data_IF_959668207956
#
_entry.id   IF_959668207956
#
_cell.length_a   1.000
_cell.length_b   1.000
_cell.length_c   1.000
_cell.angle_alpha   90.00
_cell.angle_beta   90.00
_cell.angle_gamma   90.00
#
_symmetry.space_group_name_H-M   'P 1'
#
loop_
_entity.id
_entity.type
_entity.pdbx_description
1 polymer ?
#
# COMPACT_ATOMS: atom_id res chain seq x y z
N UNK A 1 -26.29 -15.30 7.04
CA UNK A 1 -25.41 -16.24 6.79
C UNK A 1 -25.52 -16.49 4.95
N UNK A 2 -24.50 -15.17 5.13
CA UNK A 2 -23.85 -15.29 3.63
C UNK A 2 -22.96 -16.04 3.58
N UNK A 3 -22.91 -17.02 2.32
CA UNK A 3 -22.15 -18.10 2.29
C UNK A 3 -20.72 -17.89 1.70
N UNK A 4 -19.53 -18.11 2.40
CA UNK A 4 -18.13 -18.36 2.21
C UNK A 4 -17.71 -18.49 1.33
N UNK A 5 -18.58 -19.48 0.50
CA UNK A 5 -18.17 -19.31 -0.95
C UNK A 5 -17.60 -18.22 -1.59
N UNK A 6 -18.82 -16.85 -1.54
CA UNK A 6 -18.42 -15.82 -1.97
C UNK A 6 -17.20 -14.89 -2.16
N UNK A 7 -16.99 -15.21 -0.44
CA UNK A 7 -15.72 -14.10 0.15
C UNK A 7 -14.43 -14.91 -1.02
N UNK A 8 -14.24 -16.77 -0.89
CA UNK A 8 -13.30 -17.36 -1.41
C UNK A 8 -13.47 -16.83 -3.13
N UNK A 9 -14.87 -16.62 -3.65
CA UNK A 9 -15.10 -16.32 -5.13
C UNK A 9 -14.29 -15.01 -5.33
N UNK A 10 -14.96 -13.92 -4.33
CA UNK A 10 -14.24 -12.66 -4.18
C UNK A 10 -13.12 -12.44 -4.20
N UNK A 11 -11.80 -13.19 -3.49
CA UNK A 11 -10.75 -13.29 -3.46
C UNK A 11 -10.41 -14.45 -3.84
N UNK A 12 -10.61 -15.50 -4.87
CA UNK A 12 -10.03 -15.67 -5.68
C UNK A 12 -9.83 -16.33 -7.32
N UNK A 13 -11.14 -15.25 -7.86
CA UNK A 13 -10.80 -14.24 -8.66
C UNK A 13 -9.76 -13.60 -9.11
N UNK A 14 -9.32 -13.20 -8.02
CA UNK A 14 -8.41 -12.66 -7.39
C UNK A 14 -7.20 -12.52 -6.97
N UNK A 15 -7.05 -13.25 -5.76
CA UNK A 15 -5.36 -12.86 -5.07
C UNK A 15 -4.49 -13.56 -6.01
N UNK A 16 -3.09 -13.06 -6.31
CA UNK A 16 -1.48 -13.69 -6.77
C UNK A 16 -1.10 -14.18 -5.04
N UNK A 17 -1.75 -15.61 -4.60
CA UNK A 17 -1.09 -16.35 -3.61
C UNK A 17 0.48 -16.90 -4.07
N UNK A 18 1.35 -15.95 -3.49
CA UNK A 18 2.54 -16.53 -3.37
C UNK A 18 3.04 -16.89 -2.03
N UNK A 19 3.26 -18.10 -1.54
CA UNK A 19 3.79 -19.08 -0.81
C UNK A 19 5.13 -18.43 -1.24
N UNK A 20 6.38 -18.35 -0.51
CA UNK A 20 7.62 -17.99 -0.63
C UNK A 20 8.20 -19.38 -0.04
N UNK A 21 8.41 -20.17 -1.01
CA UNK A 21 9.33 -21.23 -0.72
C UNK A 21 10.48 -20.83 -2.29
N UNK A 22 11.34 -19.81 -2.06
CA UNK A 22 12.00 -18.79 -3.15
C UNK A 22 11.82 -19.91 -4.46
N UNK A 23 10.90 -19.24 -5.54
CA UNK A 23 10.11 -19.40 -6.96
C UNK A 23 9.04 -18.55 -6.94
N UNK A 24 9.15 -16.91 -7.93
CA UNK A 24 8.44 -16.69 -7.91
C UNK A 24 6.97 -17.62 -8.52
N UNK A 25 6.45 -18.48 -8.37
CA UNK A 25 5.35 -19.23 -9.07
C UNK A 25 4.13 -18.69 -8.07
N UNK A 26 3.68 -18.41 -9.13
CA UNK A 26 1.79 -18.31 -9.15
C UNK A 26 0.95 -19.36 -8.79
N UNK A 27 1.04 -19.53 -7.64
CA UNK A 27 -0.43 -20.77 -6.96
C UNK A 27 -1.52 -20.35 -7.30
N UNK A 28 -2.14 -21.24 -8.44
CA UNK A 28 -3.38 -20.89 -9.05
C UNK A 28 -4.70 -20.96 -7.56
N UNK A 29 -5.56 -20.21 -7.42
CA UNK A 29 -6.18 -20.69 -6.73
C UNK A 29 -7.03 -21.60 -6.16
N UNK A 30 -7.59 -22.35 -7.07
CA UNK A 30 -8.18 -23.63 -7.23
C UNK A 30 -7.07 -24.64 -6.46
N UNK A 31 -5.72 -24.93 -5.87
CA UNK A 31 -5.06 -25.64 -5.38
C UNK A 31 -4.68 -25.19 -4.20
N UNK A 32 -5.02 -23.90 -3.59
CA UNK A 32 -5.10 -23.19 -2.29
C UNK A 32 -5.82 -23.96 -0.90
N UNK A 33 -4.79 -25.12 -0.19
CA UNK A 33 -5.57 -26.34 0.34
C UNK A 33 -5.70 -25.41 2.01
N UNK A 34 -6.77 -24.95 2.21
CA UNK A 34 -7.21 -23.89 3.84
C UNK A 34 -6.81 -24.75 4.85
N UNK A 35 -6.98 -26.47 5.09
CA UNK A 35 -6.25 -27.26 6.02
C UNK A 35 -4.70 -26.77 6.06
N UNK A 36 -3.89 -26.20 5.51
CA UNK A 36 -2.35 -25.89 5.67
C UNK A 36 -2.46 -24.48 5.79
N UNK A 37 -3.20 -23.42 5.85
CA UNK A 37 -3.14 -22.42 6.50
C UNK A 37 -2.40 -22.31 7.47
N UNK A 38 -2.77 -22.36 8.78
CA UNK A 38 -2.03 -22.61 9.98
C UNK A 38 -0.70 -23.10 10.56
N UNK A 39 -0.12 -23.77 9.59
CA UNK A 39 1.02 -24.30 9.27
C UNK A 39 2.13 -23.51 8.42
N UNK A 40 1.71 -22.52 7.49
CA UNK A 40 2.63 -21.40 6.76
C UNK A 40 3.44 -20.94 7.54
N UNK A 41 4.47 -20.44 7.33
CA UNK A 41 5.63 -19.50 7.94
C UNK A 41 5.96 -18.41 7.19
N UNK A 42 5.63 -18.83 5.88
CA UNK A 42 5.90 -17.87 5.14
C UNK A 42 4.52 -17.19 4.14
N UNK A 43 4.07 -15.85 4.20
CA UNK A 43 2.84 -15.41 3.07
C UNK A 43 3.24 -14.09 2.43
N UNK A 44 2.60 -13.87 1.29
CA UNK A 44 2.75 -12.40 0.68
C UNK A 44 1.57 -12.32 0.14
N UNK A 45 0.64 -11.09 0.13
CA UNK A 45 -0.68 -10.92 -0.30
C UNK A 45 0.06 -9.67 -1.01
N UNK A 46 -0.66 -9.79 -2.21
CA UNK A 46 -0.19 -8.79 -3.00
C UNK A 46 -1.77 -8.60 -3.86
N UNK A 47 -2.11 -7.47 -3.88
CA UNK A 47 -3.17 -7.39 -4.71
C UNK A 47 -3.12 -6.24 -5.26
N UNK A 48 -3.23 -6.43 -7.14
CA UNK A 48 -3.20 -5.32 -8.36
C UNK A 48 -4.57 -4.78 -8.55
N UNK A 49 -5.68 -4.79 -7.60
CA UNK A 49 -7.36 -3.96 -7.60
C UNK A 49 -7.15 -4.01 -6.34
N UNK A 50 -8.20 -2.85 -6.23
CA UNK A 50 -8.52 -2.34 -4.40
C UNK A 50 -9.21 -3.77 -3.87
N UNK A 51 -9.23 -3.45 -2.80
CA UNK A 51 -9.78 -3.62 -1.59
C UNK A 51 -10.03 -3.01 -0.72
N UNK A 52 -12.17 -3.76 -0.37
CA UNK A 52 -12.83 -2.55 -0.24
C UNK A 52 -13.55 -2.66 1.34
N UNK A 53 -12.89 -3.71 2.20
CA UNK A 53 -12.99 -3.98 3.14
C UNK A 53 -11.98 -4.56 3.78
N UNK A 54 -11.41 -4.14 4.40
CA UNK A 54 -9.97 -4.31 5.21
C UNK A 54 -9.92 -5.28 6.16
N UNK A 55 -11.07 -4.59 7.08
CA UNK A 55 -11.33 -5.43 8.46
C UNK A 55 -12.32 -6.56 8.25
N UNK A 56 -13.27 -6.76 7.49
CA UNK A 56 -14.28 -8.11 7.06
C UNK A 56 -13.23 -9.02 6.33
N UNK A 57 -12.75 -8.95 5.37
CA UNK A 57 -11.71 -9.76 4.57
C UNK A 57 -10.56 -10.45 4.76
N UNK A 58 -9.81 -8.96 4.82
CA UNK A 58 -8.07 -9.29 4.95
C UNK A 58 -8.11 -9.56 6.31
N UNK A 59 -8.28 -8.84 7.58
CA UNK A 59 -8.07 -9.55 8.90
C UNK A 59 -8.50 -10.53 9.23
N UNK A 60 -9.90 -11.43 8.93
CA UNK A 60 -9.78 -12.44 8.98
C UNK A 60 -9.38 -13.84 8.78
N UNK A 61 -9.07 -13.14 7.33
CA UNK A 61 -8.26 -13.89 6.98
C UNK A 61 -6.47 -14.67 7.11
N UNK A 62 -6.44 -13.16 7.30
CA UNK A 62 -4.59 -13.02 7.77
C UNK A 62 -4.93 -14.19 9.22
N UNK A 63 -5.80 -13.66 10.61
CA UNK A 63 -6.00 -14.47 11.64
C UNK A 63 -6.01 -16.12 11.44
N UNK A 64 -6.15 -16.74 10.42
CA UNK A 64 -6.46 -18.55 10.35
C UNK A 64 -4.94 -18.67 10.09
N UNK A 65 -3.95 -17.61 9.61
CA UNK A 65 -2.65 -17.95 9.93
C UNK A 65 -1.35 -17.27 10.86
N UNK A 66 -2.06 -17.57 12.03
CA UNK A 66 -1.49 -17.23 12.99
C UNK A 66 0.08 -17.52 13.65
N UNK A 67 0.58 -18.83 13.08
CA UNK A 67 1.72 -19.33 13.36
C UNK A 67 3.15 -18.59 12.25
N UNK A 68 2.22 -17.58 11.32
CA UNK A 68 3.61 -16.87 10.19
C UNK A 68 4.86 -16.65 11.05
N UNK A 69 5.97 -16.65 10.25
CA UNK A 69 6.74 -15.99 11.15
C UNK A 69 7.26 -14.85 9.65
N UNK A 70 6.97 -14.92 8.59
CA UNK A 70 7.56 -13.70 7.57
C UNK A 70 5.55 -13.52 7.01
N UNK A 71 5.36 -12.18 6.99
CA UNK A 71 4.06 -11.30 6.43
C UNK A 71 5.15 -10.71 5.45
N UNK A 72 4.32 -10.28 4.34
CA UNK A 72 4.27 -9.23 3.02
C UNK A 72 2.96 -8.91 2.36
N UNK A 73 3.04 -7.68 2.85
CA UNK A 73 1.62 -7.16 2.45
C UNK A 73 1.01 -6.01 1.38
N UNK A 74 0.92 -6.09 0.34
CA UNK A 74 1.05 -5.24 -0.88
C UNK A 74 -0.54 -5.34 -1.22
N UNK A 75 -1.00 -3.89 -0.86
CA UNK A 75 -2.58 -3.64 -1.62
C UNK A 75 -3.16 -2.54 -1.43
N UNK A 76 -4.03 -2.25 -2.81
CA UNK A 76 -4.64 -0.62 -2.16
C UNK A 76 -5.80 -0.97 -2.16
N UNK A 77 -6.22 -0.60 -0.60
CA UNK A 77 -7.55 -0.32 -0.02
C UNK A 77 -8.08 1.11 -0.41
N UNK A 78 -10.08 0.93 -0.61
CA UNK A 78 -10.12 2.19 -1.25
C UNK A 78 -11.95 2.27 -0.57
N UNK A 79 -12.44 3.29 -0.44
CA UNK A 79 -14.36 3.03 0.14
C UNK A 79 -14.05 3.25 1.45
N UNK A 80 -13.19 2.76 1.90
CA UNK A 80 -13.40 3.09 3.91
C UNK A 80 -13.56 4.62 4.00
N UNK A 81 -14.23 4.72 5.46
CA UNK A 81 -14.24 6.23 6.19
C UNK A 81 -12.97 6.65 6.62
N UNK A 82 -11.83 5.95 7.01
CA UNK A 82 -10.68 5.61 7.68
C UNK A 82 -9.37 4.97 6.57
N UNK A 83 -8.16 5.62 7.20
CA UNK A 83 -6.93 5.26 6.52
C UNK A 83 -6.52 4.37 7.58
N UNK A 84 -6.18 3.21 7.09
CA UNK A 84 -5.17 1.72 7.15
C UNK A 84 -4.11 2.42 7.90
N UNK A 85 -4.16 2.31 9.24
CA UNK A 85 -3.03 3.44 10.03
C UNK A 85 -2.48 2.02 10.94
N UNK A 86 -1.48 2.20 11.84
CA UNK A 86 -0.91 1.14 12.51
C UNK A 86 -1.53 0.46 13.50
N UNK A 87 -2.48 1.15 13.87
CA UNK A 87 -3.69 0.43 14.84
C UNK A 87 -4.29 -0.27 14.55
N UNK A 88 -5.02 -0.19 13.03
CA UNK A 88 -5.34 -1.61 12.25
C UNK A 88 -4.53 -2.44 11.51
N UNK A 89 -3.17 -2.27 11.87
CA UNK A 89 -2.21 -3.18 11.08
C UNK A 89 -2.18 -4.00 12.62
N UNK A 90 -2.02 -3.49 13.86
CA UNK A 90 -2.00 -4.26 14.82
C UNK A 90 -2.74 -4.92 15.03
N UNK A 91 -4.42 -5.29 14.78
CA UNK A 91 -5.45 -6.13 14.45
C UNK A 91 -4.80 -7.41 14.26
N UNK A 92 -3.72 -7.64 13.18
CA UNK A 92 -2.93 -8.29 11.97
C UNK A 92 -1.98 -9.14 13.53
N UNK A 93 -1.25 -8.42 13.48
CA UNK A 93 0.48 -8.84 13.95
C UNK A 93 0.06 -9.12 15.68
N UNK A 94 -1.06 -8.60 16.38
CA UNK A 94 -1.30 -9.05 17.58
C UNK A 94 -1.47 -10.53 18.07
N UNK A 95 -2.24 -11.05 16.83
CA UNK A 95 -2.65 -12.41 16.44
C UNK A 95 -1.18 -13.23 15.70
N UNK A 96 -0.30 -12.84 15.90
CA UNK A 96 0.66 -13.52 14.82
C UNK A 96 2.25 -13.04 16.13
N UNK A 97 2.07 -14.32 17.14
CA UNK A 97 3.20 -14.06 18.29
C UNK A 97 4.46 -14.80 17.38
N UNK A 98 4.38 -15.65 16.23
CA UNK A 98 5.63 -15.82 15.73
C UNK A 98 6.06 -14.71 14.51
N UNK A 99 5.59 -13.93 14.03
CA UNK A 99 5.81 -12.85 13.45
C UNK A 99 7.32 -11.77 13.59
N UNK A 100 8.52 -12.75 12.73
CA UNK A 100 9.48 -11.97 13.28
C UNK A 100 10.05 -10.91 11.95
N UNK A 101 8.98 -11.17 11.21
CA UNK A 101 9.51 -10.45 9.43
C UNK A 101 7.86 -9.96 8.90
N UNK A 102 7.68 -8.44 9.10
CA UNK A 102 6.82 -7.96 8.72
C UNK A 102 7.37 -6.64 8.03
N UNK A 103 6.63 -7.17 6.59
CA UNK A 103 6.84 -5.33 5.20
C UNK A 103 5.59 -5.51 4.67
N UNK A 104 5.67 -4.47 4.22
CA UNK A 104 4.24 -4.54 3.75
C UNK A 104 4.40 -2.66 2.67
N UNK A 105 3.37 -2.57 2.35
CA UNK A 105 3.02 -1.38 0.84
C UNK A 105 1.42 -1.30 0.79
N UNK A 106 1.21 -0.52 1.72
CA UNK A 106 -0.05 -0.27 1.79
C UNK A 106 -0.59 1.19 1.71
N UNK A 107 -1.42 1.08 0.27
CA UNK A 107 -2.42 2.67 -0.59
C UNK A 107 -3.79 2.45 0.75
N UNK A 108 -3.48 3.17 1.46
CA UNK A 108 -5.67 4.01 1.77
C UNK A 108 -6.24 4.87 1.14
N UNK A 109 -7.50 4.53 0.54
CA UNK A 109 -8.14 6.11 0.22
C UNK A 109 -9.47 5.79 0.58
N UNK A 110 -9.21 7.65 0.92
CA UNK A 110 -10.60 7.61 1.83
C UNK A 110 -11.41 9.19 0.95
N UNK A 111 -13.16 9.11 0.79
CA UNK A 111 -13.82 10.13 0.91
C UNK A 111 -14.05 10.41 1.92
N UNK A 112 -14.07 11.66 1.96
CA UNK A 112 -14.15 12.31 2.96
C UNK A 112 -15.33 13.59 2.71
N UNK A 113 -16.29 14.21 3.44
CA UNK A 113 -17.14 15.58 3.10
C UNK A 113 -16.26 16.49 3.94
N UNK A 114 -16.46 17.86 3.51
CA UNK A 114 -15.60 19.22 3.93
C UNK A 114 -15.91 19.37 5.45
N UNK A 115 -16.57 18.67 6.56
CA UNK A 115 -16.33 18.63 8.17
C UNK A 115 -15.61 17.45 9.13
N UNK A 116 -14.51 17.02 8.00
CA UNK A 116 -14.28 16.09 8.67
C UNK A 116 -12.48 16.44 9.36
N UNK A 117 -12.19 15.95 10.75
CA UNK A 117 -11.09 16.49 10.95
C UNK A 117 -9.82 15.22 10.10
N UNK A 118 -9.64 15.72 8.82
CA UNK A 118 -8.56 14.90 8.52
C UNK A 118 -7.30 14.74 8.96
N UNK A 119 -6.43 13.19 9.69
CA UNK A 119 -5.05 13.19 10.23
C UNK A 119 -4.14 14.07 9.21
N UNK A 120 -3.15 14.52 9.96
CA UNK A 120 -1.74 14.76 9.40
C UNK A 120 -0.90 13.66 9.27
N UNK A 121 0.23 13.63 8.34
CA UNK A 121 1.10 12.42 8.43
C UNK A 121 1.48 12.10 9.75
N UNK A 122 2.20 13.33 10.06
CA UNK A 122 2.20 13.06 11.78
C UNK A 122 1.67 12.11 13.16
N UNK A 123 0.09 12.02 12.57
CA UNK A 123 -0.94 11.56 13.30
C UNK A 123 -0.72 10.35 12.91
N UNK A 124 -1.05 10.04 11.78
CA UNK A 124 -0.58 8.65 10.75
C UNK A 124 0.68 7.95 11.22
N UNK A 125 1.86 8.30 11.04
CA UNK A 125 3.13 8.23 12.29
C UNK A 125 3.17 7.83 12.80
N UNK A 126 2.34 7.91 14.19
CA UNK A 126 2.66 8.14 15.69
C UNK A 126 1.70 7.00 16.02
N UNK A 127 1.20 6.15 15.18
CA UNK A 127 0.49 5.03 15.53
C UNK A 127 0.81 3.91 15.12
N UNK A 128 2.35 4.28 14.53
CA UNK A 128 3.68 2.99 13.85
C UNK A 128 4.22 2.76 15.50
N UNK A 129 4.40 3.77 16.43
CA UNK A 129 5.10 3.90 17.52
C UNK A 129 6.15 3.11 18.09
N UNK A 130 4.86 1.90 18.58
CA UNK A 130 5.17 0.23 18.97
C UNK A 130 5.25 -0.78 18.01
N UNK A 131 5.18 -0.37 16.91
CA UNK A 131 5.69 -1.42 15.97
C UNK A 131 7.14 -1.77 15.93
N UNK A 132 7.43 -3.05 15.88
CA UNK A 132 8.70 -3.46 16.15
C UNK A 132 9.66 -3.06 15.26
N UNK A 133 9.08 -2.81 13.51
CA UNK A 133 9.65 -2.38 12.92
C UNK A 133 9.74 -0.56 13.09
N UNK A 134 10.55 -0.23 12.93
CA UNK A 134 11.03 1.31 13.44
C UNK A 134 11.24 2.27 12.35
N UNK A 135 11.64 1.24 11.20
CA UNK A 135 11.39 2.21 9.42
C UNK A 135 10.19 2.42 8.80
N UNK A 136 9.19 2.60 9.29
CA UNK A 136 8.09 2.69 8.81
C UNK A 136 7.89 3.85 8.56
N UNK A 137 7.14 4.71 6.70
CA UNK A 137 7.46 5.82 6.15
C UNK A 137 5.46 5.61 5.63
N UNK A 138 5.16 7.28 6.02
CA UNK A 138 3.94 7.40 5.57
C UNK A 138 3.77 8.66 5.01
N UNK A 139 3.08 8.40 4.28
CA UNK A 139 2.87 9.54 3.43
C UNK A 139 1.42 10.33 2.88
N UNK A 140 0.64 11.04 3.05
CA UNK A 140 -1.15 11.57 3.30
C UNK A 140 -0.42 12.59 2.07
N UNK A 141 -1.95 12.57 1.63
CA UNK A 141 -2.54 13.54 0.41
C UNK A 141 -3.62 13.76 0.30
N UNK A 142 -4.10 15.14 0.24
CA UNK A 142 -5.82 15.62 0.00
C UNK A 142 -5.89 15.67 -0.67
N UNK A 143 -7.07 15.57 -1.76
CA UNK A 143 -7.47 15.84 -2.98
C UNK A 143 -8.64 16.88 -2.76
N UNK A 144 -9.29 17.72 -2.24
CA UNK A 144 -10.02 18.43 -1.89
C UNK A 144 -11.38 18.61 -3.02
N UNK A 145 -10.84 18.53 -4.40
CA UNK A 145 -11.03 18.58 -5.53
C UNK A 145 -11.96 17.38 -6.02
N UNK A 146 -11.49 16.52 -5.30
CA UNK A 146 -12.07 15.28 -5.75
C UNK A 146 -12.80 14.43 -4.49
N UNK A 147 -12.68 15.41 -3.29
CA UNK A 147 -13.30 15.19 -1.82
C UNK A 147 -12.91 13.72 -1.05
N UNK A 148 -11.85 13.65 -1.36
CA UNK A 148 -10.61 12.38 -1.26
C UNK A 148 -9.11 12.34 -0.56
N UNK A 149 -9.12 11.58 -0.30
CA UNK A 149 -7.55 11.06 0.72
C UNK A 149 -6.78 10.14 0.36
N UNK A 150 -5.54 10.47 0.30
CA UNK A 150 -4.57 8.78 -0.15
C UNK A 150 -4.09 9.15 0.77
N UNK A 151 -3.55 7.93 1.67
CA UNK A 151 -2.52 7.70 2.64
C UNK A 151 -1.64 6.61 2.14
N UNK A 152 -0.65 6.61 1.59
CA UNK A 152 0.51 5.62 1.04
C UNK A 152 1.60 5.27 2.74
N UNK A 153 1.40 4.03 3.12
CA UNK A 153 2.48 3.85 4.16
C UNK A 153 3.34 2.54 3.52
N UNK A 154 4.75 2.59 3.91
CA UNK A 154 5.42 1.04 3.56
C UNK A 154 6.98 1.13 4.80
N UNK A 155 7.20 -0.53 4.33
CA UNK A 155 8.51 -0.62 5.37
C UNK A 155 9.33 -0.24 4.53
N UNK A 156 10.24 0.85 5.09
CA UNK A 156 11.57 0.73 4.54
C UNK A 156 12.42 -0.42 4.50
N UNK A 157 13.34 -0.51 3.42
CA UNK A 157 13.63 -0.18 2.38
C UNK A 157 12.44 -0.65 1.31
N UNK A 158 11.85 0.68 0.57
CA UNK A 158 11.14 0.50 -0.41
C UNK A 158 11.40 -0.79 -0.74
N UNK A 159 10.52 -1.82 -1.49
CA UNK A 159 11.32 -3.60 -2.00
C UNK A 159 10.34 -3.59 -3.34
N UNK A 160 9.39 -2.67 -3.43
CA UNK A 160 8.33 -2.73 -5.05
C UNK A 160 9.08 -1.89 -6.52
N UNK A 161 9.01 -2.39 -7.82
CA UNK A 161 9.52 -1.88 -8.94
C UNK A 161 8.20 -1.06 -8.91
N UNK A 162 7.17 -1.17 -8.43
CA UNK A 162 6.20 0.09 -9.33
C UNK A 162 6.15 1.31 -7.85
N UNK A 163 6.07 2.74 -7.83
CA UNK A 163 5.60 3.64 -7.12
C UNK A 163 4.72 4.49 -7.72
N UNK A 164 3.44 4.63 -7.32
CA UNK A 164 1.75 5.05 -7.95
C UNK A 164 1.76 6.50 -7.17
N UNK A 165 0.72 6.64 -7.67
CA UNK A 165 -0.04 8.36 -7.25
C UNK A 165 1.36 8.91 -6.62
N UNK A 166 2.89 9.50 -7.31
CA UNK A 166 3.49 10.33 -6.33
C UNK A 166 2.71 11.87 -6.17
N UNK A 167 2.72 12.79 -5.52
CA UNK A 167 2.16 13.75 -5.60
C UNK A 167 3.33 14.88 -4.91
N UNK A 168 3.21 16.21 -5.20
CA UNK A 168 3.80 17.12 -4.55
C UNK A 168 4.77 17.15 -4.04
N UNK A 169 3.64 16.57 -2.54
CA UNK A 169 4.32 16.46 -1.15
C UNK A 169 4.93 15.26 -1.38
N UNK A 170 5.57 14.67 -1.85
CA UNK A 170 6.55 13.43 -2.03
C UNK A 170 8.07 14.26 -1.49
N UNK A 171 8.42 13.12 -0.05
CA UNK A 171 9.57 13.69 0.64
C UNK A 171 10.97 13.90 0.29
N UNK A 172 10.98 13.24 -1.05
CA UNK A 172 11.74 12.49 -1.88
C UNK A 172 12.73 11.31 -0.74
N UNK A 173 13.50 10.62 -0.93
CA UNK A 173 14.45 9.39 -0.36
C UNK A 173 15.03 8.74 -2.09
N UNK A 174 15.46 7.62 -1.71
CA UNK A 174 16.44 6.64 -2.69
C UNK A 174 15.65 5.55 -2.59
N UNK A 175 15.21 4.93 -3.84
CA UNK A 175 14.45 4.25 -4.37
C UNK A 175 14.77 3.29 -5.79
N UNK A 176 15.97 2.18 -4.91
CA UNK A 176 17.03 1.50 -6.17
C UNK A 176 16.18 0.54 -6.56
N UNK A 177 14.92 0.05 -5.83
CA UNK A 177 14.29 -1.23 -6.37
C UNK A 177 13.29 -0.55 -7.32
N UNK A 178 12.24 0.51 -7.41
CA UNK A 178 11.35 1.01 -8.21
C UNK A 178 11.88 1.56 -9.85
N UNK A 179 10.88 1.16 -10.79
CA UNK A 179 11.27 1.16 -12.38
C UNK A 179 10.25 1.82 -13.07
N UNK A 180 9.31 1.58 -12.18
CA UNK A 180 8.25 2.21 -12.90
C UNK A 180 7.06 3.20 -11.92
N UNK A 181 7.12 4.90 -12.15
CA UNK A 181 5.97 5.34 -11.37
C UNK A 181 4.86 6.42 -11.65
N UNK A 182 3.93 6.53 -11.50
CA UNK A 182 2.68 7.28 -11.57
C UNK A 182 2.99 8.11 -10.69
N UNK A 183 2.65 9.68 -11.83
CA UNK A 183 2.41 11.24 -10.94
C UNK A 183 0.98 11.61 -10.87
N UNK A 184 0.57 12.04 -9.52
CA UNK A 184 -0.84 12.78 -10.26
C UNK A 184 -0.61 13.86 -8.78
N UNK A 185 -1.01 14.81 -9.38
CA UNK A 185 -1.63 15.97 -7.87
C UNK A 185 -3.01 16.47 -9.19
N UNK A 186 -3.52 17.39 -8.17
CA UNK A 186 -4.54 18.48 -8.24
C UNK A 186 -3.74 20.10 -8.70
N UNK A 187 -2.47 20.38 -7.67
CA UNK A 187 -1.65 20.97 -8.64
C UNK A 187 -0.75 20.93 -9.20
N UNK A 188 -0.21 21.74 -10.32
CA UNK A 188 1.10 21.12 -11.45
C UNK A 188 2.11 21.29 -10.82
N UNK A 189 2.85 19.82 -11.21
CA UNK A 189 4.16 19.78 -10.93
C UNK A 189 5.16 21.09 -11.33
N UNK A 190 6.02 21.47 -10.57
CA UNK A 190 7.17 22.02 -11.37
C UNK A 190 8.36 21.88 -11.26
N UNK A 191 9.28 22.41 -11.99
CA UNK A 191 10.42 22.02 -12.46
C UNK A 191 11.41 21.11 -11.43
N UNK A 192 11.47 21.68 -9.91
CA UNK A 192 12.42 21.35 -8.93
C UNK A 192 11.68 19.99 -8.34
N UNK A 193 10.25 19.78 -8.61
CA UNK A 193 9.98 18.08 -7.81
C UNK A 193 10.35 17.26 -9.11
N UNK A 194 10.47 17.57 -10.28
CA UNK A 194 11.29 16.58 -11.59
C UNK A 194 12.69 15.89 -10.99
N UNK A 195 13.48 17.55 -10.51
CA UNK A 195 14.63 17.35 -10.14
C UNK A 195 14.67 16.25 -8.73
N UNK A 196 13.58 16.39 -7.72
CA UNK A 196 13.78 15.46 -6.69
C UNK A 196 13.24 14.23 -7.00
N UNK A 197 12.23 14.04 -8.37
CA UNK A 197 12.07 12.82 -8.77
C UNK A 197 13.16 11.61 -9.45
N UNK A 198 13.84 12.87 -10.48
CA UNK A 198 15.33 12.22 -10.92
C UNK A 198 16.37 11.31 -10.17
N UNK A 199 16.10 12.07 -9.42
CA UNK A 199 17.70 11.88 -7.88
C UNK A 199 16.69 10.74 -7.16
N UNK A 200 15.49 10.80 -7.05
CA UNK A 200 14.71 9.49 -5.74
C UNK A 200 14.98 7.88 -6.89
N UNK A 201 14.62 7.91 -8.11
CA UNK A 201 14.65 7.11 -8.87
C UNK A 201 15.53 6.85 -9.81
N UNK A 202 17.06 6.57 -9.47
CA UNK A 202 18.16 6.95 -10.42
C UNK A 202 17.53 5.46 -11.56
N UNK A 203 17.37 4.39 -11.59
CA UNK A 203 16.84 3.44 -12.54
C UNK A 203 15.30 3.03 -12.81
N UNK A 204 14.57 4.61 -12.95
CA UNK A 204 13.16 5.29 -13.89
C UNK A 204 13.73 4.72 -15.27
N UNK A 205 12.34 3.74 -15.55
CA UNK A 205 12.42 2.90 -17.08
C UNK A 205 11.15 3.31 -17.47
N UNK A 206 10.03 3.78 -16.32
CA UNK A 206 8.32 4.24 -16.93
C UNK A 206 7.97 5.62 -16.30
N UNK A 207 7.26 6.56 -16.85
CA UNK A 207 6.92 7.11 -15.93
C UNK A 207 5.60 7.83 -16.62
N UNK A 208 4.21 7.58 -15.71
CA UNK A 208 3.26 7.97 -15.91
C UNK A 208 3.03 8.96 -15.28
N UNK A 209 2.31 10.23 -15.83
CA UNK A 209 1.64 11.79 -15.46
C UNK A 209 0.74 11.99 -15.90
N UNK A 210 -0.47 12.19 -14.68
CA UNK A 210 -1.83 12.33 -14.92
C UNK A 210 -1.68 14.43 -14.38
N UNK A 211 -1.71 15.27 -15.24
CA UNK A 211 -1.88 16.84 -15.13
C UNK A 211 -2.90 17.19 -15.96
N UNK A 212 -3.90 17.33 -14.89
CA UNK A 212 -5.14 18.08 -15.07
C UNK A 212 -4.91 19.46 -15.31
N UNK A 213 -3.71 20.27 -14.96
CA UNK A 213 -3.63 21.80 -14.86
C UNK A 213 -2.34 22.32 -15.68
N UNK A 214 -2.35 23.40 -16.44
CA UNK A 214 -1.30 23.78 -16.68
C UNK A 214 -0.05 24.51 -15.96
N UNK A 215 1.44 23.97 -15.99
CA UNK A 215 2.24 24.77 -15.28
C UNK A 215 2.24 26.04 -15.13
N UNK A 216 2.27 27.09 -13.82
CA UNK A 216 2.51 28.66 -14.03
C UNK A 216 3.96 28.90 -14.48
N UNK A 217 4.97 28.26 -14.50
CA UNK A 217 6.23 28.61 -14.95
C UNK A 217 6.77 27.70 -16.13
N UNK A 218 6.26 27.71 -17.05
CA UNK A 218 7.03 27.13 -18.61
C UNK A 218 8.21 27.83 -18.88
N UNK A 219 9.49 27.44 -17.99
CA UNK A 219 10.57 27.33 -19.06
C UNK A 219 10.26 27.00 -20.21
N UNK A 220 10.43 27.61 -21.43
CA UNK A 220 10.85 27.65 -22.86
C UNK A 220 12.29 26.91 -22.97
N UNK A 221 12.46 26.36 -23.04
CA UNK A 221 13.62 25.26 -23.25
C UNK A 221 14.70 26.45 -24.28
N UNK A 222 15.44 26.98 -24.16
CA UNK A 222 16.15 27.32 -25.55
C UNK A 222 17.30 26.35 -25.55
#
# INVERSE_FOLDING_TARGET
MVLFTDVLHNLQNSLIVCSTARKLGRIPSSEFDEEKLPNLKCFSLCCNWIVNSYDELIVPFLRRMSNLEELDLDFLNSYEETFIDGNSLKKITDHMAQLNKFMFNIRSVISFDDEINLPSNEDIQYTFRDFKNNEIISCIDYFFKETKGECLMYSNPYTLIDYNNITNNFPGGLFKNVRRISLFDEHPFEHEFFLKIAQSFPFLNELDLKNYQQQKNKRCSK
#
